data_IF_261933014725
#
_entry.id   IF_261933014725
#
_cell.length_a   1.000
_cell.length_b   1.000
_cell.length_c   1.000
_cell.angle_alpha   90.00
_cell.angle_beta   90.00
_cell.angle_gamma   90.00
#
_symmetry.space_group_name_H-M   'P 1'
#
loop_
_entity.id
_entity.type
_entity.pdbx_description
1 polymer ?
#
# COMPACT_ATOMS: atom_id res chain seq x y z
N UNK A 1 -2.10 15.27 -15.56
CA UNK A 1 -1.73 13.79 -14.52
C UNK A 1 -0.58 13.65 -14.29
N UNK A 2 -0.33 13.75 -13.05
CA UNK A 2 1.03 13.32 -12.69
C UNK A 2 1.20 11.38 -12.90
N UNK A 3 1.80 11.39 -14.03
CA UNK A 3 2.11 10.25 -13.89
C UNK A 3 3.41 9.13 -13.22
N UNK A 4 3.17 8.73 -11.73
CA UNK A 4 3.80 8.00 -11.34
C UNK A 4 4.29 6.87 -11.85
N UNK A 5 6.02 7.11 -11.93
CA UNK A 5 6.76 5.26 -12.57
C UNK A 5 7.15 4.99 -11.39
N UNK A 6 6.79 3.44 -11.14
CA UNK A 6 7.10 2.65 -10.65
C UNK A 6 8.24 1.67 -10.80
N UNK A 7 9.20 1.58 -10.22
CA UNK A 7 10.43 0.61 -10.43
C UNK A 7 10.32 -0.13 -8.68
N UNK A 8 9.72 -0.94 -8.65
CA UNK A 8 9.87 -2.03 -7.69
C UNK A 8 10.18 -3.54 -7.50
N UNK A 9 10.82 -4.13 -7.22
CA UNK A 9 11.52 -5.75 -6.85
C UNK A 9 10.99 -6.01 -5.26
N UNK A 10 9.91 -6.59 -5.82
CA UNK A 10 9.38 -7.49 -4.25
C UNK A 10 9.64 -8.71 -4.13
N UNK A 11 10.44 -9.46 -2.96
CA UNK A 11 10.42 -10.89 -2.95
C UNK A 11 10.17 -11.35 -1.93
N UNK A 12 8.89 -11.99 -2.13
CA UNK A 12 8.31 -13.16 -0.77
C UNK A 12 8.83 -14.23 -0.92
N UNK A 13 9.39 -14.84 0.47
CA UNK A 13 9.55 -15.91 0.98
C UNK A 13 8.74 -16.72 1.30
N UNK A 14 8.24 -17.72 1.27
CA UNK A 14 7.51 -18.71 1.79
C UNK A 14 8.06 -19.87 2.30
N UNK A 15 7.46 -20.69 3.11
CA UNK A 15 7.80 -22.06 3.44
C UNK A 15 7.77 -23.06 1.45
N UNK A 16 6.65 -22.31 0.97
CA UNK A 16 6.71 -23.69 0.36
C UNK A 16 7.19 -23.00 -1.28
N UNK A 17 8.27 -21.88 -1.14
CA UNK A 17 8.90 -21.22 -2.39
C UNK A 17 9.13 -19.62 -2.43
N UNK A 18 9.12 -19.41 -3.36
CA UNK A 18 9.69 -17.45 -3.50
C UNK A 18 8.74 -17.29 -4.75
N UNK A 19 8.43 -15.90 -4.15
CA UNK A 19 8.04 -15.48 -5.41
C UNK A 19 8.41 -14.27 -5.39
N UNK A 20 8.49 -13.86 -6.31
CA UNK A 20 9.13 -12.32 -7.13
C UNK A 20 8.11 -11.45 -8.25
N UNK A 21 8.11 -10.20 -8.28
CA UNK A 21 6.79 -9.62 -8.43
C UNK A 21 7.67 -8.05 -9.09
N UNK A 22 7.54 -7.57 -10.36
CA UNK A 22 8.29 -6.70 -10.02
C UNK A 22 6.94 -5.31 -10.88
N UNK A 23 6.08 -4.95 -10.33
CA UNK A 23 5.14 -3.93 -10.55
C UNK A 23 5.99 -2.60 -11.28
N UNK A 24 4.70 -2.24 -12.51
CA UNK A 24 4.88 -1.02 -13.16
C UNK A 24 4.12 -0.11 -12.97
N UNK A 25 3.15 -0.22 -12.12
CA UNK A 25 2.04 0.73 -12.36
C UNK A 25 1.42 1.46 -10.29
N UNK A 26 0.94 1.76 -9.78
CA UNK A 26 0.26 1.90 -8.46
C UNK A 26 -0.47 0.96 -8.55
N UNK A 27 -1.19 0.48 -9.48
CA UNK A 27 -2.26 -0.70 -9.34
C UNK A 27 -1.67 -1.98 -9.06
N UNK A 28 -0.73 -2.53 -9.61
CA UNK A 28 -0.15 -3.71 -9.92
C UNK A 28 0.26 -3.88 -8.42
N UNK A 29 1.30 -2.77 -8.19
CA UNK A 29 2.22 -2.49 -6.31
C UNK A 29 0.69 -2.71 -5.38
N UNK A 30 -0.24 -1.88 -5.57
CA UNK A 30 -1.87 -2.23 -4.51
C UNK A 30 -1.85 -3.70 -4.67
N UNK A 31 -2.41 -3.98 -5.19
CA UNK A 31 -3.13 -5.59 -5.61
C UNK A 31 -1.80 -6.51 -5.29
N UNK A 32 -0.51 -6.55 -5.30
CA UNK A 32 0.41 -7.49 -4.86
C UNK A 32 0.58 -7.05 -3.13
N UNK A 33 0.95 -5.82 -2.54
CA UNK A 33 1.07 -5.58 -1.48
C UNK A 33 -0.51 -5.85 -0.79
N UNK A 34 -1.53 -5.80 -1.66
CA UNK A 34 -2.74 -6.61 -0.11
C UNK A 34 -2.67 -7.93 -0.14
N UNK A 35 -1.85 -8.48 -1.61
CA UNK A 35 -1.99 -9.89 -1.46
C UNK A 35 -1.16 -10.49 -0.44
N UNK A 36 -0.01 -10.03 -0.71
CA UNK A 36 1.04 -10.25 0.58
C UNK A 36 0.95 -10.11 1.90
N UNK A 37 -0.35 -9.03 2.04
CA UNK A 37 -0.58 -8.51 3.71
C UNK A 37 -1.73 -9.58 4.03
N UNK A 38 -2.71 -10.33 3.07
CA UNK A 38 -4.08 -10.95 3.46
C UNK A 38 -2.89 -12.64 3.31
N UNK A 39 -2.14 -12.79 2.69
CA UNK A 39 -1.21 -14.35 2.85
C UNK A 39 -0.27 -14.10 4.00
N UNK A 40 -0.11 -13.27 4.60
CA UNK A 40 0.96 -13.03 5.88
C UNK A 40 0.15 -13.17 6.94
N UNK A 41 -0.82 -11.98 7.03
CA UNK A 41 -1.13 -11.61 8.35
C UNK A 41 -2.77 -11.85 8.16
N UNK A 42 -3.54 -12.07 7.45
CA UNK A 42 -4.65 -12.68 7.25
C UNK A 42 -5.34 -11.52 6.60
N UNK A 43 -6.77 -11.82 6.09
CA UNK A 43 -7.70 -10.81 5.51
C UNK A 43 -8.31 -9.52 6.33
N UNK A 44 -8.43 -10.13 7.66
CA UNK A 44 -8.70 -9.03 8.78
C UNK A 44 -7.93 -7.96 8.94
N UNK A 45 -6.73 -8.73 9.63
CA UNK A 45 -5.16 -7.89 9.64
C UNK A 45 -4.94 -7.12 8.24
N UNK A 46 -5.31 -7.29 7.11
CA UNK A 46 -5.05 -6.24 6.02
C UNK A 46 -5.59 -5.34 5.79
N UNK A 47 -7.07 -5.70 6.31
CA UNK A 47 -8.26 -4.43 6.60
C UNK A 47 -7.91 -3.67 7.06
N UNK A 48 -7.75 -3.85 8.33
CA UNK A 48 -7.12 -2.68 9.83
C UNK A 48 -5.80 -1.99 8.78
N UNK A 49 -5.10 -2.50 8.43
CA UNK A 49 -4.00 -1.52 7.79
C UNK A 49 -4.15 -0.91 6.88
N UNK A 50 -4.90 -0.97 5.82
CA UNK A 50 -6.04 -0.15 4.78
C UNK A 50 -6.38 1.41 5.36
N UNK A 51 -7.55 0.54 6.22
CA UNK A 51 -8.33 1.58 7.13
C UNK A 51 -7.33 2.78 7.72
N UNK A 52 -6.13 2.23 8.57
CA UNK A 52 -5.23 2.80 9.15
C UNK A 52 -4.45 3.93 8.05
N UNK A 53 -4.21 3.68 7.33
CA UNK A 53 -3.69 4.42 6.21
C UNK A 53 -4.87 5.84 5.46
N UNK A 54 -6.24 5.42 5.18
CA UNK A 54 -6.97 6.30 5.03
C UNK A 54 -7.51 7.14 6.32
N UNK A 55 -7.02 7.03 7.35
CA UNK A 55 -7.23 7.21 9.11
C UNK A 55 -6.22 8.46 8.66
N UNK A 56 -5.04 8.53 8.40
CA UNK A 56 -3.78 9.39 8.38
C UNK A 56 -3.95 9.97 7.18
N UNK A 57 -4.04 9.46 5.60
CA UNK A 57 -4.67 10.26 4.92
C UNK A 57 -5.87 11.14 4.81
N UNK A 58 -6.57 11.00 5.70
CA UNK A 58 -7.61 12.18 5.66
C UNK A 58 -7.38 13.07 6.90
N UNK A 59 -6.42 12.53 7.84
CA UNK A 59 -5.85 13.64 8.85
C UNK A 59 -4.84 14.60 8.48
N UNK A 60 -4.13 14.09 7.00
CA UNK A 60 -2.81 15.12 6.32
C UNK A 60 -3.43 16.16 5.87
N UNK A 61 -4.84 15.31 5.23
CA UNK A 61 -5.83 16.50 4.39
C UNK A 61 -6.45 17.56 5.51
N UNK A 62 -6.50 17.24 6.54
CA UNK A 62 -7.50 17.82 7.65
C UNK A 62 -6.08 18.68 8.08
N UNK A 63 -4.74 18.36 8.36
CA UNK A 63 -3.98 19.31 8.59
C UNK A 63 -3.84 20.56 7.42
N UNK A 64 -3.41 19.70 6.42
CA UNK A 64 -3.73 21.17 5.42
C UNK A 64 -4.46 21.74 5.21
N UNK A 65 -5.66 21.93 5.90
CA UNK A 65 -6.93 22.60 5.57
C UNK A 65 -6.81 23.10 6.55
N UNK A 66 -5.73 23.63 7.95
CA UNK A 66 -5.61 24.14 8.69
C UNK A 66 -4.63 25.03 8.72
N UNK A 67 -3.78 24.69 8.07
CA UNK A 67 -2.27 25.17 7.73
C UNK A 67 -3.08 26.27 6.69
N UNK A 68 -3.60 26.08 5.47
CA UNK A 68 -3.91 27.16 4.47
C UNK A 68 -4.59 28.02 5.37
N UNK A 69 -5.39 28.61 6.44
CA UNK A 69 -5.91 30.08 6.82
C UNK A 69 -5.19 30.69 7.94
N UNK A 70 -3.92 30.37 7.95
CA UNK A 70 -3.28 31.69 8.76
C UNK A 70 -2.42 32.90 7.94
#
# INVERSE_FOLDING_TARGET
MTTVSIDAAIKAKWQDGHSSYSPSSTEELAIIGIDLLVRDLGTEAAQSFIEQIFEKHLSDQKTEAVSTRE
#
